data_IF_902793647890
#
_entry.id   IF_902793647890
#
_cell.length_a   1.000
_cell.length_b   1.000
_cell.length_c   1.000
_cell.angle_alpha   90.00
_cell.angle_beta   90.00
_cell.angle_gamma   90.00
#
_symmetry.space_group_name_H-M   'P 1'
#
loop_
_entity.id
_entity.type
_entity.pdbx_description
1 polymer ?
#
# COMPACT_ATOMS: atom_id res chain seq x y z
N UNK A 1 5.59 27.48 24.23
CA UNK A 1 5.84 27.21 23.26
C UNK A 1 5.13 27.42 22.18
N UNK A 2 5.51 27.07 20.96
CA UNK A 2 5.61 27.82 19.27
C UNK A 2 4.69 27.10 18.74
N UNK A 3 2.91 27.73 18.09
CA UNK A 3 2.51 26.65 17.44
C UNK A 3 3.05 27.00 15.87
N UNK A 4 3.19 25.30 15.34
CA UNK A 4 3.69 24.73 14.31
C UNK A 4 2.79 24.23 13.35
N UNK A 5 2.22 25.02 12.83
CA UNK A 5 0.86 24.72 11.27
C UNK A 5 1.80 23.10 10.96
N UNK A 6 0.58 22.20 10.69
CA UNK A 6 0.96 21.01 10.52
C UNK A 6 -0.01 20.56 9.15
N UNK A 7 1.04 20.66 8.08
CA UNK A 7 0.60 20.23 7.11
C UNK A 7 -1.03 19.16 6.94
N UNK A 8 -2.13 19.81 6.47
CA UNK A 8 -3.20 18.81 6.49
C UNK A 8 -3.24 16.88 5.81
N UNK A 9 -2.20 17.52 4.86
CA UNK A 9 -1.89 16.01 3.77
C UNK A 9 -0.84 15.38 4.23
N UNK A 10 -0.11 15.65 5.33
CA UNK A 10 1.28 14.71 5.91
C UNK A 10 1.14 13.65 6.03
N UNK A 11 -0.34 13.04 6.51
CA UNK A 11 -0.31 11.69 6.60
C UNK A 11 -0.84 10.95 5.06
N UNK A 12 -1.57 11.69 4.01
CA UNK A 12 -2.42 11.10 3.26
C UNK A 12 -1.83 10.53 2.45
N UNK A 13 -2.07 9.63 1.82
CA UNK A 13 -1.38 8.55 0.74
C UNK A 13 -1.11 9.39 -0.55
N UNK A 14 0.03 8.73 -1.09
CA UNK A 14 0.63 9.20 -2.81
C UNK A 14 -0.35 8.81 -3.47
N UNK A 15 -1.38 10.02 -4.18
CA UNK A 15 -2.05 9.20 -5.16
C UNK A 15 -1.44 9.32 -6.69
N UNK A 16 -1.45 7.96 -7.42
CA UNK A 16 -0.99 7.80 -9.05
C UNK A 16 -2.36 8.59 -9.86
N UNK A 17 -2.37 9.49 -10.50
CA UNK A 17 -3.63 9.67 -11.22
C UNK A 17 -4.77 9.71 -10.91
N UNK A 18 -5.88 8.49 -10.55
CA UNK A 18 -7.22 8.73 -10.02
C UNK A 18 -7.03 7.14 -9.43
N UNK A 19 -5.90 6.65 -8.85
CA UNK A 19 -5.44 5.65 -7.74
C UNK A 19 -4.76 6.38 -6.71
N UNK A 20 -4.95 5.61 -5.76
CA UNK A 20 -4.31 5.67 -4.30
C UNK A 20 -2.80 4.58 -4.32
N UNK A 21 -2.16 4.77 -4.20
CA UNK A 21 -0.38 3.83 -4.33
C UNK A 21 -1.33 2.61 -4.02
N UNK A 22 -2.01 2.50 -3.13
CA UNK A 22 -2.08 0.97 -2.75
C UNK A 22 -3.22 0.52 -3.61
N UNK A 23 -3.78 0.92 -4.14
CA UNK A 23 -4.90 0.47 -5.46
C UNK A 23 -4.32 0.40 -7.06
N UNK A 24 -2.75 1.21 -6.92
CA UNK A 24 -1.86 1.24 -8.12
C UNK A 24 -0.98 -0.14 -7.64
N UNK A 25 -0.68 -0.08 -7.11
CA UNK A 25 0.47 -1.29 -6.54
C UNK A 25 -0.46 -2.77 -6.65
N UNK A 26 -1.64 -3.04 -6.69
CA UNK A 26 -2.58 -4.09 -6.37
C UNK A 26 -2.61 -4.27 -8.02
N UNK A 27 -2.90 -3.14 -8.77
CA UNK A 27 -3.21 -3.61 -10.69
C UNK A 27 -2.26 -4.00 -11.09
N UNK A 28 -1.06 -3.21 -10.71
CA UNK A 28 0.45 -3.41 -11.16
C UNK A 28 0.89 -4.91 -10.93
N UNK A 29 0.51 -5.21 -10.03
CA UNK A 29 1.18 -6.04 -9.29
C UNK A 29 0.13 -7.97 -9.80
N UNK A 30 -1.33 -7.47 -10.17
CA UNK A 30 -2.05 -8.37 -10.82
C UNK A 30 -1.27 -8.30 -12.60
N UNK A 31 -1.58 -7.15 -13.15
CA UNK A 31 -1.04 -7.13 -14.66
C UNK A 31 0.58 -7.24 -14.92
N UNK A 32 1.58 -7.16 -13.94
CA UNK A 32 3.07 -7.54 -14.29
C UNK A 32 2.76 -9.66 -13.90
N UNK A 33 1.89 -9.80 -13.04
CA UNK A 33 2.12 -11.71 -12.81
C UNK A 33 1.22 -11.93 -14.53
N UNK A 34 0.04 -11.25 -15.15
CA UNK A 34 -0.30 -11.89 -16.32
C UNK A 34 0.32 -11.31 -17.20
N UNK A 35 1.75 -10.53 -17.53
CA UNK A 35 2.66 -10.52 -18.34
C UNK A 35 3.37 -11.50 -17.95
N UNK A 36 4.06 -11.50 -16.88
CA UNK A 36 4.84 -13.06 -16.96
C UNK A 36 4.41 -14.14 -17.13
N UNK A 37 3.23 -14.48 -17.39
CA UNK A 37 2.27 -15.74 -17.67
C UNK A 37 2.46 -15.43 -19.36
N UNK A 38 2.16 -14.34 -19.99
CA UNK A 38 1.77 -14.52 -21.25
C UNK A 38 0.27 -14.60 -22.31
N UNK A 39 0.43 -14.27 -23.39
CA UNK A 39 -0.71 -14.35 -23.78
C UNK A 39 -2.02 -13.93 -23.53
N UNK A 40 -3.30 -14.53 -23.54
CA UNK A 40 -4.29 -14.53 -22.82
C UNK A 40 -4.28 -14.33 -21.34
N UNK A 41 -3.24 -14.67 -20.50
CA UNK A 41 -3.19 -14.60 -19.26
C UNK A 41 -2.94 -12.64 -18.67
N UNK A 42 -2.13 -11.88 -20.05
CA UNK A 42 -2.17 -10.48 -19.85
C UNK A 42 -3.58 -9.89 -19.87
N UNK A 43 -4.35 -10.35 -20.78
CA UNK A 43 -5.99 -9.95 -20.74
C UNK A 43 -6.93 -10.01 -19.55
N UNK A 44 -6.68 -11.40 -19.55
CA UNK A 44 -7.05 -11.96 -18.05
C UNK A 44 -6.70 -11.20 -16.68
N UNK A 45 -5.46 -11.20 -17.10
CA UNK A 45 -5.19 -9.83 -15.94
C UNK A 45 -5.50 -8.54 -15.67
N UNK A 46 -5.43 -7.97 -17.06
CA UNK A 46 -6.34 -6.69 -16.67
C UNK A 46 -7.56 -6.68 -16.34
N UNK A 47 -8.32 -7.88 -16.61
CA UNK A 47 -9.51 -7.59 -15.94
C UNK A 47 -9.81 -7.84 -14.61
N UNK A 48 -8.98 -9.24 -14.69
CA UNK A 48 -8.93 -9.24 -12.98
C UNK A 48 -8.16 -8.67 -12.21
N UNK A 49 -7.14 -7.91 -12.35
CA UNK A 49 -6.68 -6.57 -11.88
C UNK A 49 -7.86 -5.35 -11.53
N UNK A 50 -8.62 -4.95 -12.24
CA UNK A 50 -10.06 -4.40 -12.59
C UNK A 50 -10.51 -4.83 -11.19
N UNK A 51 -11.11 -6.20 -11.34
CA UNK A 51 -11.88 -7.01 -10.35
C UNK A 51 -10.79 -6.60 -9.01
N UNK A 52 -9.86 -6.83 -8.80
CA UNK A 52 -9.06 -6.47 -7.27
C UNK A 52 -9.32 -5.25 -6.96
N UNK A 53 -8.92 -4.61 -8.03
CA UNK A 53 -8.85 -2.71 -7.11
C UNK A 53 -10.23 -2.48 -7.05
N UNK A 54 -11.13 -3.08 -7.53
CA UNK A 54 -12.42 -2.53 -7.87
C UNK A 54 -12.89 -3.41 -5.73
N UNK A 55 -12.55 -4.72 -6.07
CA UNK A 55 -13.00 -5.51 -4.59
C UNK A 55 -12.13 -4.90 -3.26
N UNK A 56 -10.81 -4.56 -3.42
CA UNK A 56 -9.70 -4.14 -2.61
C UNK A 56 -10.71 -2.53 -2.06
N UNK A 57 -10.70 -1.72 -3.07
CA UNK A 57 -11.79 -0.37 -2.63
C UNK A 57 -12.91 -0.29 -1.56
N UNK A 58 -13.77 -1.60 -2.25
CA UNK A 58 -15.05 -1.76 -1.12
C UNK A 58 -14.30 -2.22 0.21
N UNK A 59 -12.98 -2.77 0.58
CA UNK A 59 -12.32 -3.46 1.72
C UNK A 59 -11.84 -1.84 2.72
N UNK A 60 -10.94 -1.05 1.52
CA UNK A 60 -10.58 0.17 2.13
C UNK A 60 -11.37 0.77 2.47
N UNK A 61 -12.64 0.92 2.30
CA UNK A 61 -13.63 1.71 2.74
C UNK A 61 -14.36 1.92 4.22
N UNK A 62 -13.54 2.92 4.58
CA UNK A 62 -14.15 2.54 6.20
C UNK A 62 -12.50 1.92 7.21
N UNK A 63 -11.39 1.75 5.87
CA UNK A 63 -10.32 1.01 7.17
C UNK A 63 -9.57 3.19 6.90
N UNK A 64 -7.98 3.00 7.74
CA UNK A 64 -7.10 3.62 7.63
C UNK A 64 -6.40 3.36 6.29
N UNK A 65 -5.76 4.76 5.92
CA UNK A 65 -5.49 5.11 4.61
C UNK A 65 -4.06 4.29 4.59
N UNK A 66 -3.33 3.62 3.44
CA UNK A 66 -2.59 3.38 3.25
C UNK A 66 -2.71 1.83 4.31
N UNK A 67 -3.64 0.61 4.17
CA UNK A 67 -4.00 -0.14 4.94
C UNK A 67 -2.72 -1.37 4.09
N UNK A 68 -2.50 -1.73 2.88
CA UNK A 68 -1.87 -2.18 2.30
C UNK A 68 -0.48 -2.11 2.58
N UNK A 69 0.04 -1.28 3.14
CA UNK A 69 1.17 -0.58 3.74
C UNK A 69 1.50 -1.48 4.85
N UNK A 70 0.24 -1.26 5.97
CA UNK A 70 0.21 -2.03 6.60
C UNK A 70 0.57 -3.39 6.90
N UNK A 71 -0.54 -3.83 5.88
CA UNK A 71 -0.57 -5.46 5.94
C UNK A 71 0.45 -6.21 5.16
N UNK A 72 1.10 -5.40 4.87
CA UNK A 72 2.99 -6.05 4.03
C UNK A 72 3.74 -5.89 5.54
N UNK A 73 3.75 -5.10 6.00
CA UNK A 73 4.53 -4.59 7.42
C UNK A 73 3.85 -5.86 8.41
N UNK A 74 2.84 -6.53 8.39
CA UNK A 74 2.02 -7.06 9.24
C UNK A 74 2.62 -9.04 8.84
N UNK A 75 2.39 -8.64 7.74
CA UNK A 75 3.12 -10.07 6.58
C UNK A 75 4.69 -10.38 6.65
N UNK A 76 5.51 -9.21 7.19
CA UNK A 76 6.98 -9.50 7.32
C UNK A 76 7.99 -9.56 5.98
N UNK A 77 6.88 -8.82 4.79
CA UNK A 77 7.51 -8.32 3.29
C UNK A 77 8.00 -7.17 3.51
N UNK A 78 7.87 -5.99 3.95
CA UNK A 78 8.75 -4.61 4.39
C UNK A 78 9.56 -4.64 5.81
N UNK A 79 10.69 -4.49 5.87
CA UNK A 79 11.39 -4.30 6.88
C UNK A 79 11.47 -3.02 7.34
N UNK A 80 11.22 -2.41 9.08
CA UNK A 80 11.23 -1.45 9.41
C UNK A 80 12.32 -0.46 9.23
N UNK A 81 12.74 0.70 9.42
CA UNK A 81 13.24 1.42 9.62
C UNK A 81 14.93 1.00 10.05
N UNK A 82 16.10 1.54 9.23
CA UNK A 82 17.11 1.20 10.03
C UNK A 82 17.72 1.40 11.44
N UNK A 83 16.93 2.36 12.05
CA UNK A 83 16.63 2.74 13.09
C UNK A 83 16.31 2.06 14.26
N UNK A 84 14.97 1.53 13.91
CA UNK A 84 13.82 1.10 14.70
C UNK A 84 13.57 -0.20 14.06
N UNK A 85 14.61 -1.15 14.09
CA UNK A 85 14.36 -2.51 13.45
C UNK A 85 13.62 -3.26 14.22
N UNK A 86 12.69 -3.08 15.06
CA UNK A 86 11.76 -3.96 15.81
C UNK A 86 10.81 -3.07 16.67
N UNK A 87 9.59 -3.29 16.29
CA UNK A 87 8.33 -2.32 17.03
C UNK A 87 8.43 -2.66 18.34
N UNK A 88 8.73 -4.11 18.39
CA UNK A 88 8.61 -4.41 20.07
C UNK A 88 9.80 -3.98 21.32
N UNK A 89 11.15 -3.83 20.40
CA UNK A 89 11.83 -3.28 21.46
C UNK A 89 11.31 -1.91 21.50
N UNK A 90 11.08 -1.63 23.12
CA UNK A 90 11.27 -0.64 23.42
C UNK A 90 12.67 -0.05 24.95
N UNK A 91 13.32 0.63 23.39
CA UNK A 91 14.45 1.51 24.58
C UNK A 91 14.22 2.56 25.37
N UNK A 92 14.10 1.84 27.03
CA UNK A 92 13.95 2.92 28.05
C UNK A 92 15.14 3.65 27.88
N UNK A 93 16.10 3.78 27.84
CA UNK A 93 17.66 4.38 28.07
C UNK A 93 18.27 4.40 26.98
N UNK A 94 18.45 6.05 26.60
CA UNK A 94 19.40 7.08 26.25
C UNK A 94 20.21 7.57 27.06
#
# INVERSE_FOLDING_TARGET
MKEIDIPRYVDSQTQLLFWEIDEAAIFIGCLGAGIALGGWATIASLAGGWYAVKRFKRFKSGALDGILHHLCYEAGVMGLNKHYDDSSKRDYFY
#
